data_IF_529972003467
#
_entry.id   IF_529972003467
#
_cell.length_a   1.000
_cell.length_b   1.000
_cell.length_c   1.000
_cell.angle_alpha   90.00
_cell.angle_beta   90.00
_cell.angle_gamma   90.00
#
_symmetry.space_group_name_H-M   'P 1'
#
loop_
_entity.id
_entity.type
_entity.pdbx_description
1 polymer ?
#
# COMPACT_ATOMS: atom_id res chain seq x y z
N UNK A 1 68.68 25.89 22.26
CA UNK A 1 67.72 26.65 21.02
C UNK A 1 66.97 25.30 20.37
N UNK A 2 67.52 23.88 19.97
CA UNK A 2 67.26 22.98 19.16
C UNK A 2 65.74 22.43 19.57
N UNK A 3 65.83 22.09 21.40
CA UNK A 3 64.95 21.61 22.08
C UNK A 3 63.60 22.53 21.98
N UNK A 4 63.64 23.84 22.19
CA UNK A 4 62.81 25.16 21.74
C UNK A 4 61.94 24.87 20.91
N UNK A 5 62.64 24.83 19.76
CA UNK A 5 61.84 24.90 18.51
C UNK A 5 61.34 23.37 18.12
N UNK A 6 61.87 22.58 18.41
CA UNK A 6 60.94 21.53 18.64
C UNK A 6 59.45 21.09 19.13
N UNK A 7 59.08 21.76 20.84
CA UNK A 7 58.33 21.86 20.96
C UNK A 7 57.36 23.39 20.47
N UNK A 8 57.68 23.96 20.09
CA UNK A 8 56.97 24.46 19.61
C UNK A 8 56.30 24.48 18.12
N UNK A 9 57.26 23.62 17.10
CA UNK A 9 56.66 22.86 16.17
C UNK A 9 55.12 21.59 16.70
N UNK A 10 55.44 20.88 17.80
CA UNK A 10 54.53 19.89 18.06
C UNK A 10 53.30 20.93 18.72
N UNK A 11 53.32 21.83 19.77
CA UNK A 11 51.97 22.98 19.75
C UNK A 11 51.70 23.73 18.69
N UNK A 12 51.86 23.77 17.70
CA UNK A 12 51.57 24.36 16.07
C UNK A 12 50.72 23.24 15.36
N UNK A 13 51.39 22.08 15.61
CA UNK A 13 50.30 20.55 14.91
C UNK A 13 48.76 20.15 15.36
N UNK A 14 49.44 20.39 17.33
CA UNK A 14 47.98 19.81 17.48
C UNK A 14 46.32 20.89 17.18
N UNK A 15 46.70 22.10 17.08
CA UNK A 15 45.78 22.72 16.71
C UNK A 15 44.93 22.07 15.04
N UNK A 16 46.20 22.34 14.41
CA UNK A 16 45.59 21.82 13.00
C UNK A 16 45.22 20.73 12.43
N UNK A 17 45.33 19.52 13.83
CA UNK A 17 45.06 17.85 13.99
C UNK A 17 42.96 18.26 14.63
N UNK A 18 43.08 18.88 15.22
CA UNK A 18 42.05 19.07 15.79
C UNK A 18 40.93 20.02 14.38
N UNK A 19 41.44 20.70 14.19
CA UNK A 19 40.40 21.78 12.75
C UNK A 19 39.93 20.79 11.99
N UNK A 20 40.85 19.52 11.48
CA UNK A 20 40.87 18.98 10.64
C UNK A 20 39.70 17.83 11.04
N UNK A 21 39.25 17.47 12.36
CA UNK A 21 38.78 16.21 12.41
C UNK A 21 36.85 17.26 12.92
N UNK A 22 36.63 17.83 13.06
CA UNK A 22 35.62 18.85 13.28
C UNK A 22 34.60 19.09 11.54
N UNK A 23 35.08 18.74 10.44
CA UNK A 23 34.06 18.15 9.23
C UNK A 23 33.59 17.11 8.65
N UNK A 24 33.07 16.46 9.55
CA UNK A 24 32.45 15.74 9.31
C UNK A 24 31.12 15.83 9.29
N UNK A 25 30.05 15.98 8.42
CA UNK A 25 28.57 15.76 8.02
C UNK A 25 28.23 14.44 8.50
N UNK A 26 28.08 14.42 9.79
CA UNK A 26 27.53 12.93 9.75
C UNK A 26 25.90 13.09 9.62
N UNK A 27 25.82 12.06 8.76
CA UNK A 27 24.22 11.63 8.63
C UNK A 27 23.86 10.87 9.70
N UNK A 28 23.15 11.08 10.32
CA UNK A 28 22.33 10.11 11.27
C UNK A 28 20.72 9.89 11.20
N UNK A 29 21.07 8.81 10.89
CA UNK A 29 19.86 7.82 11.10
C UNK A 29 18.90 7.63 12.39
N UNK A 30 17.84 7.70 12.79
CA UNK A 30 17.14 7.57 13.77
C UNK A 30 15.92 6.68 13.18
N UNK A 31 15.99 5.74 14.08
CA UNK A 31 14.77 4.92 14.29
C UNK A 31 13.64 5.60 14.96
N UNK A 32 12.43 6.09 13.57
CA UNK A 32 11.18 6.43 14.27
C UNK A 32 9.97 5.20 14.32
N UNK A 33 9.23 5.52 15.42
CA UNK A 33 7.84 4.53 15.56
C UNK A 33 6.55 4.91 15.14
N UNK A 34 6.46 5.26 14.45
CA UNK A 34 5.21 6.04 12.97
C UNK A 34 4.75 5.05 12.59
N UNK A 35 3.61 5.38 12.71
CA UNK A 35 2.61 4.78 11.89
C UNK A 35 2.03 5.24 10.82
N UNK A 36 2.10 4.13 9.72
CA UNK A 36 1.33 4.26 8.35
C UNK A 36 -0.16 3.44 8.52
N UNK A 37 -1.39 4.78 7.91
CA UNK A 37 -2.01 4.35 7.78
C UNK A 37 -2.55 4.54 6.11
N UNK A 38 -3.19 3.30 5.70
CA UNK A 38 -3.61 3.62 4.19
C UNK A 38 -4.90 2.84 4.10
N UNK A 39 -6.40 3.84 3.61
CA UNK A 39 -7.58 3.25 3.65
C UNK A 39 -8.00 2.81 5.13
N UNK A 40 -7.82 3.58 6.10
CA UNK A 40 -8.46 3.30 7.37
C UNK A 40 -7.60 1.74 8.19
N UNK A 41 -6.57 1.12 7.48
CA UNK A 41 -6.09 0.13 7.78
C UNK A 41 -4.47 0.33 8.32
N UNK A 42 -3.87 -0.27 9.30
CA UNK A 42 -2.75 0.15 9.45
C UNK A 42 -2.08 -0.78 8.65
N UNK A 43 -0.32 -0.02 7.94
CA UNK A 43 0.34 -0.52 7.29
C UNK A 43 1.40 -1.35 8.01
N UNK A 44 1.65 -2.75 7.55
CA UNK A 44 2.84 -3.80 8.25
C UNK A 44 4.07 -3.00 7.31
N UNK A 45 5.44 -2.60 7.81
CA UNK A 45 6.40 -2.27 7.18
C UNK A 45 7.38 -3.60 7.58
N UNK A 46 8.31 -3.99 6.58
CA UNK A 46 9.14 -5.06 6.62
C UNK A 46 10.12 -4.75 7.19
N UNK A 47 10.67 -3.33 7.07
CA UNK A 47 11.75 -2.34 7.37
C UNK A 47 11.37 -1.07 8.67
N UNK A 48 12.27 -0.83 9.58
CA UNK A 48 12.03 0.11 10.47
C UNK A 48 11.96 1.84 9.25
N UNK A 49 10.97 2.51 10.21
CA UNK A 49 11.08 3.68 9.49
C UNK A 49 12.20 4.53 9.96
N UNK A 50 12.91 5.29 9.16
CA UNK A 50 14.08 5.97 9.79
C UNK A 50 13.57 7.47 9.06
N UNK A 51 14.62 8.49 10.25
CA UNK A 51 14.49 9.71 10.15
C UNK A 51 15.87 10.19 9.74
N UNK A 52 16.31 11.10 8.94
CA UNK A 52 17.43 11.61 8.59
C UNK A 52 17.36 12.87 7.95
N UNK A 53 17.74 13.88 8.78
CA UNK A 53 17.79 15.42 8.86
C UNK A 53 16.13 15.59 8.52
N UNK A 54 15.38 15.39 9.00
CA UNK A 54 13.89 15.83 9.58
C UNK A 54 13.39 15.43 8.05
N UNK A 55 13.27 14.63 7.48
CA UNK A 55 12.93 13.46 6.74
C UNK A 55 12.85 12.17 7.34
N UNK A 56 11.65 11.67 7.01
CA UNK A 56 11.19 10.55 7.08
C UNK A 56 11.34 9.60 5.91
N UNK A 57 12.18 8.63 6.39
CA UNK A 57 12.51 7.63 4.97
C UNK A 57 11.64 6.16 5.32
N UNK A 58 11.23 5.20 4.41
CA UNK A 58 10.30 4.71 4.49
C UNK A 58 10.95 3.69 3.40
N UNK A 59 10.24 2.11 3.58
CA UNK A 59 10.61 1.25 2.59
C UNK A 59 9.71 1.54 1.00
N UNK A 60 10.31 1.93 0.37
CA UNK A 60 9.96 1.96 -1.43
C UNK A 60 8.93 0.59 -1.83
N UNK A 61 9.43 -0.17 -1.20
CA UNK A 61 8.80 -1.20 -1.62
C UNK A 61 7.15 -1.58 -0.85
N UNK A 62 6.85 -1.27 0.15
CA UNK A 62 6.12 -1.90 1.47
C UNK A 62 4.80 -0.75 0.96
N UNK A 63 5.68 0.41 0.64
CA UNK A 63 4.51 1.78 0.61
C UNK A 63 4.40 1.41 -1.21
N UNK A 64 5.12 1.27 -2.12
CA UNK A 64 4.42 0.92 -3.21
C UNK A 64 3.29 -0.31 -3.51
N UNK A 65 3.60 -1.26 -2.65
CA UNK A 65 3.20 -2.75 -2.66
C UNK A 65 1.47 -2.06 -1.60
N UNK A 66 1.58 -1.59 -1.05
CA UNK A 66 0.34 -0.87 -0.29
C UNK A 66 -0.59 -0.19 -1.31
N UNK A 67 0.09 0.13 -2.06
CA UNK A 67 -0.73 1.10 -3.23
C UNK A 67 -0.87 0.55 -4.60
N UNK A 68 -0.96 -1.11 -4.23
CA UNK A 68 -1.27 -2.36 -5.63
C UNK A 68 -0.70 -2.02 -6.95
N UNK A 69 0.96 -1.58 -6.86
CA UNK A 69 2.13 -1.54 -7.50
C UNK A 69 2.51 -3.11 -6.96
N UNK A 70 3.59 -4.03 -8.51
CA UNK A 70 4.75 -4.75 -8.04
C UNK A 70 5.86 -4.08 -8.09
N UNK A 71 6.87 -4.65 -7.61
CA UNK A 71 8.25 -4.02 -7.51
C UNK A 71 9.26 -5.54 -7.27
N UNK A 72 9.63 -5.32 -8.29
CA UNK A 72 10.84 -6.19 -9.30
C UNK A 72 12.49 -5.68 -9.08
N UNK A 73 12.67 -6.67 -8.41
CA UNK A 73 14.65 -6.26 -8.63
C UNK A 73 15.12 -6.53 -10.20
N UNK A 74 15.61 -6.10 -11.06
CA UNK A 74 16.16 -5.98 -12.18
C UNK A 74 17.76 -6.63 -11.91
N UNK A 75 18.16 -7.54 -11.83
CA UNK A 75 19.92 -8.09 -11.32
C UNK A 75 20.31 -7.59 -12.59
N UNK A 76 19.74 -7.35 -14.16
CA UNK A 76 20.92 -7.09 -14.94
C UNK A 76 21.40 -5.76 -15.37
N UNK A 77 21.04 -4.24 -14.54
CA UNK A 77 21.33 -3.07 -14.56
C UNK A 77 20.96 -2.63 -12.95
N UNK A 78 20.72 -3.59 -12.02
CA UNK A 78 20.85 -2.81 -10.77
C UNK A 78 19.78 -2.00 -10.03
N UNK A 79 18.86 -2.15 -11.60
CA UNK A 79 17.15 -1.59 -11.45
C UNK A 79 16.11 -2.14 -10.83
N UNK A 80 15.43 -1.07 -9.97
CA UNK A 80 14.10 -1.78 -9.47
C UNK A 80 13.01 -1.19 -10.32
N UNK A 81 12.09 -2.06 -10.73
CA UNK A 81 10.94 -1.89 -11.89
C UNK A 81 9.96 -1.99 -10.66
N UNK A 82 8.51 -0.59 -10.92
CA UNK A 82 7.78 -0.56 -10.56
C UNK A 82 6.24 -0.45 -11.19
N UNK A 83 5.59 -1.74 -11.37
CA UNK A 83 4.57 -1.54 -12.32
C UNK A 83 3.40 -1.40 -11.57
N UNK A 84 2.48 -0.57 -11.98
CA UNK A 84 0.75 -1.13 -11.79
C UNK A 84 1.39 -2.55 -11.74
N UNK A 85 0.73 -3.00 -10.64
CA UNK A 85 -0.11 -4.59 -10.65
C UNK A 85 -0.91 -4.12 -12.02
N UNK A 86 -1.25 -3.99 -13.16
CA UNK A 86 -2.63 -4.67 -13.66
C UNK A 86 -3.27 -6.35 -13.25
N UNK A 87 -3.74 -5.78 -12.49
CA UNK A 87 -4.64 -7.17 -12.05
C UNK A 87 -5.59 -7.20 -13.20
N UNK A 88 -5.30 -8.63 -13.64
CA UNK A 88 -5.38 -9.03 -14.83
C UNK A 88 -7.13 -8.39 -14.64
N UNK A 89 -6.96 -7.53 -15.75
CA UNK A 89 -8.50 -6.70 -15.78
C UNK A 89 -9.60 -8.01 -16.80
N UNK A 90 -9.26 -9.16 -16.77
CA UNK A 90 -9.62 -10.00 -17.08
C UNK A 90 -10.51 -10.73 -16.32
N UNK A 91 -11.76 -10.15 -15.88
CA UNK A 91 -13.50 -10.92 -16.22
C UNK A 91 -13.31 -12.45 -16.00
N UNK A 92 -12.64 -12.88 -14.76
CA UNK A 92 -12.12 -14.10 -14.29
C UNK A 92 -13.62 -14.60 -13.22
N UNK A 93 -14.05 -13.67 -12.71
CA UNK A 93 -15.14 -13.68 -11.45
C UNK A 93 -16.06 -14.20 -13.03
N UNK A 94 -16.78 -15.05 -12.44
CA UNK A 94 -17.65 -15.51 -13.09
C UNK A 94 -19.14 -15.69 -12.21
N UNK A 95 -20.33 -15.09 -12.30
CA UNK A 95 -21.65 -15.18 -11.67
C UNK A 95 -21.72 -16.43 -11.18
N UNK A 96 -21.76 -16.95 -9.56
CA UNK A 96 -22.58 -17.82 -9.64
C UNK A 96 -23.42 -18.35 -8.65
N UNK A 97 -24.76 -18.69 -8.94
CA UNK A 97 -26.14 -18.53 -8.34
C UNK A 97 -26.17 -19.57 -7.07
N UNK A 98 -25.94 -19.84 -5.96
CA UNK A 98 -26.56 -20.39 -4.89
C UNK A 98 -27.74 -20.55 -3.92
N UNK A 99 -28.49 -21.37 -3.26
CA UNK A 99 -29.56 -20.87 -2.51
C UNK A 99 -30.39 -19.81 -2.88
N UNK A 100 -30.46 -19.39 -4.18
CA UNK A 100 -31.53 -18.52 -4.73
C UNK A 100 -30.21 -17.13 -4.99
N UNK A 101 -29.47 -16.80 -4.26
CA UNK A 101 -28.31 -16.11 -4.12
C UNK A 101 -27.49 -16.01 -5.02
N UNK A 102 -26.90 -15.03 -5.48
CA UNK A 102 -25.68 -14.72 -6.53
C UNK A 102 -24.31 -14.00 -6.10
N UNK A 103 -23.51 -14.66 -6.25
CA UNK A 103 -22.02 -14.26 -5.75
C UNK A 103 -21.01 -14.73 -6.77
N UNK A 104 -19.48 -14.13 -6.69
CA UNK A 104 -18.61 -14.45 -7.69
C UNK A 104 -17.87 -15.46 -7.27
N UNK A 105 -17.63 -16.43 -8.63
CA UNK A 105 -16.09 -16.91 -8.06
C UNK A 105 -15.15 -16.86 -9.28
N UNK A 106 -14.04 -17.26 -9.38
CA UNK A 106 -12.73 -17.84 -10.24
C UNK A 106 -13.71 -19.14 -11.16
N UNK A 107 -12.55 -19.11 -12.40
CA UNK A 107 -12.49 -19.73 -13.29
C UNK A 107 -12.31 -21.26 -12.72
N UNK A 108 -11.53 -21.31 -11.76
CA UNK A 108 -10.98 -22.52 -11.32
C UNK A 108 -11.99 -23.04 -10.12
N UNK A 109 -13.20 -22.55 -9.69
CA UNK A 109 -14.32 -22.90 -9.25
C UNK A 109 -13.96 -21.72 -7.20
N UNK A 110 -12.86 -21.62 -7.03
CA UNK A 110 -12.68 -21.03 -5.75
C UNK A 110 -13.78 -19.69 -5.79
N UNK A 111 -14.75 -19.26 -4.49
CA UNK A 111 -15.26 -18.74 -4.52
C UNK A 111 -14.79 -17.44 -3.56
N UNK A 112 -14.98 -15.93 -4.68
CA UNK A 112 -14.55 -14.85 -4.00
C UNK A 112 -15.21 -14.24 -3.45
N UNK A 113 -16.15 -13.91 -3.50
CA UNK A 113 -17.49 -13.04 -2.84
C UNK A 113 -18.82 -14.14 -3.03
N UNK A 114 -18.85 -14.52 -1.84
CA UNK A 114 -20.28 -15.61 -1.39
C UNK A 114 -21.46 -14.99 -1.77
N UNK A 115 -22.43 -16.00 -2.11
CA UNK A 115 -23.89 -15.73 -2.81
C UNK A 115 -24.21 -15.29 -1.52
N UNK A 116 -24.56 -14.33 -1.90
CA UNK A 116 -25.59 -12.76 -0.91
C UNK A 116 -26.20 -11.97 -1.04
N UNK A 117 -26.29 -11.67 -2.59
CA UNK A 117 -27.11 -10.76 -3.41
C UNK A 117 -27.92 -11.05 -4.02
N UNK A 118 -29.45 -10.44 -4.47
CA UNK A 118 -30.00 -11.12 -5.14
C UNK A 118 -29.78 -11.48 -6.73
N UNK A 119 -29.86 -10.59 -7.12
CA UNK A 119 -29.00 -9.73 -8.55
C UNK A 119 -27.53 -9.10 -7.88
N UNK A 120 -26.81 -9.71 -9.28
CA UNK A 120 -25.86 -9.05 -9.09
C UNK A 120 -25.01 -8.92 -10.88
N UNK A 121 -24.17 -7.82 -11.51
CA UNK A 121 -23.84 -7.70 -12.71
C UNK A 121 -22.56 -7.62 -13.18
N UNK A 122 -22.11 -8.24 -13.85
CA UNK A 122 -20.40 -8.34 -14.05
C UNK A 122 -19.65 -7.11 -13.70
N UNK A 123 -18.48 -7.41 -12.94
CA UNK A 123 -17.66 -6.31 -12.96
C UNK A 123 -17.15 -5.72 -14.37
N UNK A 124 -16.83 -4.31 -15.09
CA UNK A 124 -16.67 -3.91 -15.01
C UNK A 124 -15.21 -2.50 -14.33
N UNK A 125 -14.01 -2.30 -14.80
CA UNK A 125 -13.11 -1.46 -13.90
C UNK A 125 -13.20 -1.50 -13.04
N UNK A 126 -13.06 -3.01 -12.23
CA UNK A 126 -12.95 -3.14 -10.64
C UNK A 126 -14.28 -3.19 -10.02
N UNK A 127 -15.92 -2.93 -10.58
CA UNK A 127 -16.41 -2.13 -10.16
C UNK A 127 -17.85 -3.52 -10.03
N UNK A 128 -18.87 -3.72 -9.34
CA UNK A 128 -19.83 -4.42 -10.34
C UNK A 128 -21.32 -3.75 -9.47
N UNK A 129 -22.16 -4.05 -9.37
CA UNK A 129 -23.88 -3.80 -9.20
C UNK A 129 -24.39 -4.72 -8.96
N UNK A 130 -24.70 -4.57 -7.63
CA UNK A 130 -25.60 -5.41 -6.73
C UNK A 130 -26.78 -5.16 -6.00
N UNK A 131 -28.12 -6.30 -6.03
CA UNK A 131 -29.17 -5.58 -5.96
C UNK A 131 -29.42 -6.64 -4.93
N UNK A 132 -30.24 -6.19 -3.47
CA UNK A 132 -31.19 -6.83 -2.94
C UNK A 132 -32.22 -6.41 -2.89
N UNK A 133 -33.50 -7.37 -2.79
CA UNK A 133 -34.77 -7.27 -2.81
C UNK A 133 -35.55 -7.00 -1.22
N UNK A 134 -35.98 -5.89 -1.26
CA UNK A 134 -36.65 -5.38 0.13
C UNK A 134 -38.04 -6.60 -0.18
N UNK A 135 -38.24 -6.88 1.33
CA UNK A 135 -39.35 -7.63 1.73
C UNK A 135 -40.24 -6.78 2.51
N UNK A 136 -40.27 -5.80 3.31
CA UNK A 136 -40.83 -4.83 3.92
C UNK A 136 -42.19 -5.13 3.63
N UNK A 137 -43.65 -5.37 4.77
CA UNK A 137 -44.95 -4.64 4.18
C UNK A 137 -45.11 -3.40 3.93
N UNK A 138 -44.32 -2.05 4.07
CA UNK A 138 -44.36 -1.16 3.71
C UNK A 138 -44.77 -0.81 2.30
N UNK A 139 -46.10 -0.42 1.88
CA UNK A 139 -46.52 -0.01 0.62
C UNK A 139 -44.99 0.56 -0.25
N UNK A 140 -44.69 -0.18 -1.04
CA UNK A 140 -43.77 0.85 -1.92
C UNK A 140 -44.98 1.42 -2.84
N UNK A 141 -44.49 3.04 -3.28
CA UNK A 141 -45.67 3.14 -4.97
C UNK A 141 -45.40 2.12 -5.70
N UNK A 142 -46.47 2.33 -6.02
CA UNK A 142 -46.64 0.83 -8.01
C UNK A 142 -45.84 0.88 -8.89
N UNK A 143 -44.53 1.68 -9.05
CA UNK A 143 -43.72 2.46 -10.08
C UNK A 143 -42.29 1.64 -9.10
N UNK A 144 -42.63 1.49 -8.09
CA UNK A 144 -41.13 1.39 -7.31
C UNK A 144 -40.76 -0.33 -7.23
N UNK A 145 -39.67 -0.20 -8.25
CA UNK A 145 -38.66 -1.79 -7.93
C UNK A 145 -38.71 -2.01 -6.51
N UNK A 146 -39.06 -3.01 -5.67
CA UNK A 146 -38.60 -3.83 -4.97
C UNK A 146 -37.10 -4.13 -4.86
N UNK A 147 -36.39 -3.19 -5.27
CA UNK A 147 -34.94 -3.71 -5.24
C UNK A 147 -33.77 -2.37 -4.77
N UNK A 148 -32.88 -2.60 -4.14
CA UNK A 148 -31.79 -2.00 -3.12
C UNK A 148 -30.89 -2.39 -3.92
N UNK A 149 -30.38 -1.13 -5.00
CA UNK A 149 -28.94 -1.31 -5.73
C UNK A 149 -28.03 -0.60 -4.93
N UNK A 150 -26.64 -1.19 -4.68
CA UNK A 150 -25.57 -0.72 -4.55
C UNK A 150 -23.83 -1.03 -5.16
N UNK A 151 -23.12 -0.29 -5.67
CA UNK A 151 -21.72 -1.04 -6.09
C UNK A 151 -20.92 -1.47 -4.96
N UNK A 152 -20.47 -2.74 -5.37
CA UNK A 152 -19.38 -3.54 -4.71
C UNK A 152 -17.90 -3.03 -5.38
N UNK A 153 -16.70 -3.64 -4.43
CA UNK A 153 -15.53 -3.49 -5.30
C UNK A 153 -14.91 -4.97 -5.55
N UNK A 154 -14.27 -5.64 -6.02
CA UNK A 154 -13.59 -6.86 -6.54
C UNK A 154 -13.60 -7.57 -4.60
N UNK A 155 -13.85 -7.13 -4.14
CA UNK A 155 -13.38 -7.38 -2.89
C UNK A 155 -14.56 -8.09 -1.97
N UNK A 156 -15.74 -7.12 -2.75
CA UNK A 156 -17.54 -7.53 -2.22
C UNK A 156 -17.55 -6.13 -1.24
N UNK A 157 -16.54 -5.16 -1.15
CA UNK A 157 -17.25 -4.12 -0.14
C UNK A 157 -18.05 -2.91 -0.66
N UNK A 158 -18.91 -2.62 -0.04
CA UNK A 158 -19.41 -1.48 -0.70
C UNK A 158 -18.98 -0.29 -1.04
N UNK A 159 -19.37 0.40 -1.97
CA UNK A 159 -18.44 1.52 -2.33
C UNK A 159 -19.72 2.75 -2.35
N UNK A 160 -19.45 3.55 -1.46
CA UNK A 160 -20.40 4.25 -0.69
C UNK A 160 -19.72 6.19 -1.16
#
# INVERSE_FOLDING_TARGET
MKKVLILICILLIIPSVYVFAQNFNQCIAEIVTHKIIFNNKEVSLSNPIVSINNRVYVSIRDLSETLGYNVEWQDSNHSININLVEKDDNENLIIFKQNQKMGFMDRTGKIQIAAQFDVVHEFHEGIAVVGNHISTWEKLPSDANNMIWGFIDEYGELIT
#
